data_IF_812468430960
#
_entry.id   IF_812468430960
#
_cell.length_a   1.000
_cell.length_b   1.000
_cell.length_c   1.000
_cell.angle_alpha   90.00
_cell.angle_beta   90.00
_cell.angle_gamma   90.00
#
_symmetry.space_group_name_H-M   'P 1'
#
loop_
_entity.id
_entity.type
_entity.pdbx_description
1 polymer ?
#
# COMPACT_ATOMS: atom_id res chain seq x y z
N UNK A 1 -13.98 7.72 -25.20
CA UNK A 1 -13.54 7.37 -23.79
C UNK A 1 -12.73 6.14 -23.90
N UNK A 2 -11.52 6.24 -23.83
CA UNK A 2 -10.64 5.48 -23.75
C UNK A 2 -9.95 5.31 -22.35
N UNK A 3 -10.89 3.75 -21.57
CA UNK A 3 -10.35 3.32 -20.74
C UNK A 3 -8.63 2.89 -20.79
N UNK A 4 -7.72 3.55 -19.64
CA UNK A 4 -6.42 3.46 -19.84
C UNK A 4 -6.10 2.09 -19.47
N UNK A 5 -5.61 1.39 -20.15
CA UNK A 5 -5.19 -0.33 -20.13
C UNK A 5 -3.93 -0.22 -18.32
N UNK A 6 -4.23 -0.66 -17.21
CA UNK A 6 -3.44 -1.08 -16.52
C UNK A 6 -2.47 -1.82 -16.99
N UNK A 7 -1.05 -1.47 -16.91
CA UNK A 7 0.24 -2.03 -17.36
C UNK A 7 0.90 -2.77 -15.99
N UNK A 8 0.60 -4.09 -16.28
CA UNK A 8 1.48 -4.76 -15.19
C UNK A 8 2.38 -5.45 -15.84
N UNK A 9 3.51 -5.48 -14.99
CA UNK A 9 5.11 -5.52 -15.71
C UNK A 9 5.68 -6.56 -14.28
N UNK A 10 6.12 -7.56 -14.60
CA UNK A 10 6.82 -8.82 -13.78
C UNK A 10 7.82 -7.90 -13.42
N UNK A 11 8.07 -8.07 -12.38
CA UNK A 11 10.01 -8.17 -11.50
C UNK A 11 10.34 -9.44 -11.50
N UNK A 12 11.32 -9.45 -11.76
CA UNK A 12 12.36 -10.30 -11.73
C UNK A 12 12.59 -10.94 -10.52
N UNK A 13 11.64 -12.10 -9.98
CA UNK A 13 12.14 -12.62 -8.80
C UNK A 13 10.72 -12.77 -7.74
N UNK A 14 9.56 -12.49 -7.79
CA UNK A 14 8.53 -12.40 -7.15
C UNK A 14 7.46 -11.18 -6.58
N UNK A 15 7.86 -10.25 -7.34
CA UNK A 15 6.49 -9.13 -7.71
C UNK A 15 6.31 -8.34 -8.89
N UNK A 16 5.34 -7.80 -8.60
CA UNK A 16 4.69 -7.08 -9.75
C UNK A 16 4.44 -5.74 -9.69
N UNK A 17 4.66 -4.74 -10.68
CA UNK A 17 4.02 -3.84 -10.74
C UNK A 17 3.24 -3.02 -11.35
N UNK A 18 2.02 -2.61 -10.79
CA UNK A 18 1.42 -1.58 -12.21
C UNK A 18 1.65 -0.01 -11.88
N UNK A 19 1.18 0.24 -13.05
CA UNK A 19 1.28 1.81 -13.50
C UNK A 19 -0.12 1.82 -13.93
N UNK A 20 -0.16 3.65 -13.17
CA UNK A 20 -1.05 4.06 -13.98
C UNK A 20 -1.95 3.96 -14.80
N UNK A 21 -3.22 4.01 -14.92
CA UNK A 21 -3.35 4.04 -16.46
C UNK A 21 -3.38 5.42 -17.29
N UNK A 22 -3.20 6.73 -16.52
CA UNK A 22 -3.69 7.89 -16.86
C UNK A 22 -2.19 9.24 -17.76
N UNK A 23 -1.12 8.48 -16.74
CA UNK A 23 0.20 9.29 -17.46
C UNK A 23 0.98 8.69 -17.27
N UNK A 24 1.64 8.68 -18.48
CA UNK A 24 2.90 8.02 -18.87
C UNK A 24 4.21 8.42 -17.63
N UNK A 25 5.06 8.05 -16.85
CA UNK A 25 5.81 8.39 -15.47
C UNK A 25 6.38 9.35 -15.58
N UNK A 26 6.33 10.24 -16.94
CA UNK A 26 7.36 11.18 -17.52
C UNK A 26 6.81 12.28 -16.90
N UNK A 27 5.96 12.89 -16.28
CA UNK A 27 5.35 13.92 -16.54
C UNK A 27 4.39 14.52 -15.27
N UNK A 28 4.34 13.89 -14.11
CA UNK A 28 3.77 13.87 -12.89
C UNK A 28 4.44 13.30 -12.23
N UNK A 29 4.39 14.57 -10.78
CA UNK A 29 5.14 13.43 -9.57
C UNK A 29 4.09 12.31 -8.99
N UNK A 30 5.01 11.59 -8.40
CA UNK A 30 3.99 9.83 -8.48
C UNK A 30 4.31 9.40 -7.56
N UNK A 31 3.49 8.87 -7.05
CA UNK A 31 3.20 8.56 -5.49
C UNK A 31 3.26 6.94 -5.40
N UNK A 32 4.08 5.96 -4.83
CA UNK A 32 4.48 5.01 -4.63
C UNK A 32 3.61 4.32 -3.87
N UNK A 33 2.58 2.76 -3.96
CA UNK A 33 2.26 2.18 -3.18
C UNK A 33 3.24 0.70 -3.08
N UNK A 34 3.21 0.51 -1.79
CA UNK A 34 4.46 -1.15 -1.56
C UNK A 34 3.10 -1.76 -0.81
N UNK A 35 2.72 -3.02 -1.54
CA UNK A 35 1.41 -4.00 -0.73
C UNK A 35 2.43 -5.10 -0.94
N UNK A 36 1.37 -6.23 -0.17
CA UNK A 36 1.85 -7.74 -0.40
C UNK A 36 1.46 -8.36 -2.11
N UNK A 37 2.05 -9.28 -2.56
CA UNK A 37 1.51 -10.04 -3.92
C UNK A 37 0.39 -10.47 -3.54
N UNK A 38 0.23 -11.23 -2.34
CA UNK A 38 -0.85 -11.85 -1.99
C UNK A 38 -1.84 -11.30 -1.59
N UNK A 39 -1.85 -9.61 -1.19
CA UNK A 39 -2.79 -9.03 -0.54
C UNK A 39 -4.10 -9.14 -1.46
N UNK A 40 -5.46 -8.80 -1.12
CA UNK A 40 -6.33 -7.54 -1.81
C UNK A 40 -6.21 -6.62 -2.16
N UNK A 41 -6.16 -6.21 -3.31
CA UNK A 41 -5.43 -5.36 -4.14
C UNK A 41 -6.64 -4.14 -3.99
N UNK A 42 -7.69 -4.05 -4.02
CA UNK A 42 -8.93 -3.29 -3.59
C UNK A 42 -8.63 -2.00 -3.47
N UNK A 43 -8.29 -2.21 -2.13
CA UNK A 43 -7.37 -0.92 -1.49
C UNK A 43 -6.30 0.07 -1.89
N UNK A 44 -5.85 -1.24 -2.55
CA UNK A 44 -4.31 -0.32 -3.45
C UNK A 44 -5.17 0.36 -5.12
N UNK A 45 -5.81 -0.23 -5.41
CA UNK A 45 -6.65 0.15 -6.77
C UNK A 45 -6.77 1.53 -6.46
N UNK A 46 -8.20 1.79 -5.57
CA UNK A 46 -9.07 2.44 -4.60
C UNK A 46 -7.86 4.01 -4.28
N UNK A 47 -7.16 3.80 -3.57
CA UNK A 47 -5.73 4.71 -2.86
C UNK A 47 -5.41 5.55 -4.46
N UNK A 48 -5.38 4.69 -5.40
CA UNK A 48 -4.32 4.82 -6.70
C UNK A 48 -5.50 5.45 -7.35
N UNK A 49 -6.23 5.46 -8.02
CA UNK A 49 -7.39 6.24 -7.85
C UNK A 49 -7.57 7.58 -7.88
N UNK A 50 -7.96 7.31 -6.03
CA UNK A 50 -7.65 9.05 -5.38
C UNK A 50 -6.73 9.68 -5.53
N UNK A 51 -5.79 8.90 -5.61
CA UNK A 51 -4.36 10.11 -6.54
C UNK A 51 -4.10 10.37 -7.23
N UNK A 52 -4.74 9.38 -8.68
CA UNK A 52 -4.70 9.94 -10.06
C UNK A 52 -5.40 10.77 -9.93
N UNK A 53 -6.73 11.41 -9.65
CA UNK A 53 -7.94 12.22 -9.48
C UNK A 53 -7.59 13.24 -8.84
N UNK A 54 -6.27 13.26 -8.23
CA UNK A 54 -5.75 14.82 -7.88
C UNK A 54 -4.50 15.33 -9.17
N UNK A 55 -4.29 14.50 -10.06
CA UNK A 55 -3.55 15.45 -11.34
C UNK A 55 -1.94 14.08 -10.69
N UNK A 56 -1.68 13.77 -9.99
CA UNK A 56 -0.75 12.98 -9.56
C UNK A 56 -0.55 11.59 -10.16
N UNK A 57 0.39 11.23 -10.72
CA UNK A 57 1.10 9.09 -11.03
C UNK A 57 0.90 8.98 -9.79
N UNK A 58 0.36 7.38 -10.16
CA UNK A 58 -0.18 6.28 -9.24
C UNK A 58 0.90 4.90 -9.49
N UNK A 59 1.96 4.59 -8.58
CA UNK A 59 2.83 3.31 -9.45
C UNK A 59 2.53 2.28 -8.04
N UNK A 60 2.01 1.08 -8.37
CA UNK A 60 1.55 0.00 -7.02
C UNK A 60 2.79 -0.67 -7.54
N UNK A 61 3.54 -1.11 -6.71
CA UNK A 61 4.93 -2.59 -6.29
C UNK A 61 3.78 -3.31 -5.38
N UNK A 62 3.75 -4.59 -5.80
CA UNK A 62 3.09 -5.95 -5.34
C UNK A 62 4.84 -6.28 -4.93
N UNK A 63 4.92 -6.94 -3.99
CA UNK A 63 6.21 -7.91 -3.65
C UNK A 63 5.75 -8.90 -2.58
N UNK A 64 6.10 -10.28 -2.66
CA UNK A 64 6.31 -10.77 -1.16
C UNK A 64 7.25 -10.61 -0.30
N UNK A 65 6.62 -10.69 0.83
CA UNK A 65 7.65 -10.32 2.08
C UNK A 65 8.50 -11.57 2.61
N UNK A 66 9.29 -9.55 2.96
CA UNK A 66 10.93 -10.22 3.41
C UNK A 66 12.21 -10.11 2.26
N UNK A 67 12.90 -10.24 1.81
CA UNK A 67 14.15 -10.21 1.18
C UNK A 67 13.55 -9.78 -0.28
N UNK A 68 12.39 -10.66 -0.79
CA UNK A 68 11.47 -9.56 -1.88
C UNK A 68 11.16 -8.00 -1.96
N UNK A 69 10.65 -7.85 -0.46
CA UNK A 69 10.16 -6.33 -0.37
C UNK A 69 11.57 -5.63 -0.49
N UNK A 70 11.86 -5.95 0.43
CA UNK A 70 13.76 -5.36 0.38
C UNK A 70 14.06 -4.90 -1.11
N UNK A 71 14.40 -5.81 -2.12
CA UNK A 71 14.53 -6.26 -3.48
C UNK A 71 13.66 -4.96 -4.20
N UNK A 72 12.37 -4.89 -3.95
CA UNK A 72 11.61 -4.33 -4.47
C UNK A 72 11.54 -2.97 -4.61
N UNK A 73 12.17 -2.68 -3.36
CA UNK A 73 11.77 -0.90 -2.66
C UNK A 73 13.24 -0.04 -3.03
N UNK A 74 14.68 -1.12 -3.14
CA UNK A 74 15.86 -0.86 -3.90
C UNK A 74 15.99 -0.44 -5.19
N UNK A 75 15.13 -1.35 -6.02
CA UNK A 75 14.82 -0.92 -7.59
C UNK A 75 14.03 -0.18 -7.92
N UNK A 76 13.42 0.39 -6.78
CA UNK A 76 11.97 1.47 -7.32
C UNK A 76 12.82 2.67 -8.20
N UNK A 77 14.06 3.13 -7.83
CA UNK A 77 14.25 4.25 -8.56
C UNK A 77 14.75 3.77 -9.84
N UNK A 78 15.55 2.89 -10.17
CA UNK A 78 15.59 2.45 -11.18
C UNK A 78 14.37 2.39 -12.63
N UNK A 79 13.44 1.59 -11.66
CA UNK A 79 12.38 0.97 -12.23
C UNK A 79 11.23 2.21 -12.69
N UNK A 80 11.42 3.50 -12.10
CA UNK A 80 10.63 4.67 -12.07
C UNK A 80 10.80 5.73 -13.02
N UNK A 81 11.85 5.62 -12.94
CA UNK A 81 13.58 6.67 -13.93
C UNK A 81 12.85 6.49 -15.46
N UNK A 82 12.37 8.11 -15.59
CA UNK A 82 12.62 9.44 -15.54
C UNK A 82 11.89 9.98 -14.47
N UNK A 83 10.66 9.28 -13.51
CA UNK A 83 10.04 9.76 -12.92
C UNK A 83 10.53 9.78 -11.81
N UNK A 84 10.00 11.13 -11.32
CA UNK A 84 10.87 11.28 -9.50
C UNK A 84 9.51 11.08 -8.68
N UNK A 85 9.52 10.09 -7.61
CA UNK A 85 8.91 9.85 -6.35
C UNK A 85 8.29 10.94 -5.90
N UNK A 86 7.48 11.29 -5.26
CA UNK A 86 6.66 12.46 -4.55
C UNK A 86 6.45 12.01 -3.14
N UNK A 87 5.77 10.82 -3.03
CA UNK A 87 5.82 9.74 -1.81
C UNK A 87 5.92 8.61 -1.75
N UNK A 88 5.85 7.78 -0.78
CA UNK A 88 5.84 6.67 -0.34
C UNK A 88 4.29 6.38 0.59
N UNK A 89 3.89 5.21 0.02
CA UNK A 89 2.92 4.91 0.89
C UNK A 89 3.02 2.54 0.90
N UNK A 90 2.83 2.70 2.42
CA UNK A 90 3.47 1.62 2.65
C UNK A 90 2.32 0.93 3.24
N UNK A 91 1.78 -0.20 2.70
CA UNK A 91 0.45 -1.21 3.04
C UNK A 91 1.24 -2.13 3.64
N UNK A 92 1.91 -2.98 3.83
CA UNK A 92 2.64 -4.06 4.16
C UNK A 92 2.89 -3.54 5.62
N UNK A 93 2.09 -4.91 6.52
CA UNK A 93 2.36 -5.23 8.25
C UNK A 93 3.61 -5.56 7.97
N UNK A 94 4.28 -5.29 9.69
CA UNK A 94 5.39 -5.71 10.21
C UNK A 94 6.58 -4.85 9.63
N UNK A 95 7.75 -5.52 9.34
CA UNK A 95 8.67 -4.61 9.14
C UNK A 95 8.82 -4.46 7.51
N UNK A 96 9.47 -4.05 6.70
CA UNK A 96 9.47 -4.16 4.88
C UNK A 96 10.62 -4.95 5.46
N UNK A 97 10.97 -6.15 4.62
CA UNK A 97 12.55 -6.57 4.02
C UNK A 97 13.19 -7.63 5.20
N UNK A 98 12.11 -8.07 6.04
CA UNK A 98 12.49 -8.75 7.21
C UNK A 98 13.09 -8.27 8.47
N UNK A 99 13.36 -8.68 9.58
CA UNK A 99 14.04 -7.91 10.69
C UNK A 99 15.59 -7.98 9.94
N UNK A 100 16.35 -8.47 9.64
CA UNK A 100 17.77 -9.11 9.16
C UNK A 100 18.05 -7.71 8.03
N UNK A 101 16.71 -7.34 7.60
CA UNK A 101 16.78 -6.85 6.32
C UNK A 101 16.65 -4.98 6.80
N UNK A 102 16.66 -4.73 7.89
CA UNK A 102 16.04 -3.28 8.72
C UNK A 102 16.79 -2.25 7.81
N UNK A 103 18.24 -2.44 8.35
CA UNK A 103 18.94 -0.87 7.59
C UNK A 103 19.31 -0.75 6.37
N UNK A 104 19.27 -1.51 5.40
CA UNK A 104 19.21 -1.95 3.98
C UNK A 104 17.81 -1.08 3.72
N UNK A 105 16.74 -1.07 4.58
CA UNK A 105 15.65 -0.85 3.73
C UNK A 105 15.41 0.74 4.11
N UNK A 106 16.01 0.93 6.08
CA UNK A 106 16.42 2.49 5.86
C UNK A 106 17.00 3.22 4.79
N UNK A 107 18.08 2.52 4.50
CA UNK A 107 18.89 3.83 3.95
C UNK A 107 18.90 3.57 2.59
N UNK A 108 17.53 2.54 2.26
CA UNK A 108 17.15 3.03 0.75
C UNK A 108 15.46 3.63 0.91
N UNK A 109 15.16 4.25 2.28
CA UNK A 109 14.17 4.83 2.38
C UNK A 109 14.64 6.18 2.24
N UNK A 110 15.57 6.46 2.61
CA UNK A 110 16.61 7.67 2.93
C UNK A 110 17.21 8.48 1.45
N UNK A 111 17.66 7.27 0.79
CA UNK A 111 17.87 7.46 -0.66
C UNK A 111 16.50 8.19 -1.30
N UNK A 112 15.75 7.34 -1.37
CA UNK A 112 14.20 7.73 -2.01
C UNK A 112 14.26 8.83 -1.37
N UNK A 113 13.99 9.36 0.04
CA UNK A 113 13.94 10.74 0.11
C UNK A 113 12.96 11.62 -0.09
N UNK A 114 11.99 11.12 -0.03
CA UNK A 114 10.14 11.51 0.00
C UNK A 114 9.38 11.00 1.13
N UNK A 115 8.45 11.57 1.83
CA UNK A 115 7.32 11.39 2.94
C UNK A 115 6.82 9.91 2.24
N UNK A 116 7.15 9.41 3.78
CA UNK A 116 6.92 7.45 3.97
C UNK A 116 5.27 7.42 4.69
N UNK A 117 4.24 7.08 4.30
CA UNK A 117 3.00 7.02 4.90
C UNK A 117 3.07 5.29 5.67
N UNK A 118 2.09 5.14 6.40
CA UNK A 118 1.57 3.71 6.63
C UNK A 118 0.31 3.94 6.38
N UNK A 119 -0.32 2.94 5.63
CA UNK A 119 -1.67 2.59 5.29
C UNK A 119 -1.97 1.16 6.02
N UNK A 120 -2.87 1.21 6.45
CA UNK A 120 -3.71 -0.02 7.26
C UNK A 120 -5.10 -0.44 6.54
N UNK A 121 -4.89 -1.56 6.65
CA UNK A 121 -5.88 -2.38 6.27
C UNK A 121 -6.39 -3.05 7.71
N UNK A 122 -8.00 -2.79 8.12
CA UNK A 122 -8.39 -3.60 9.52
C UNK A 122 -8.82 -4.65 8.36
N UNK A 123 -8.52 -6.18 9.43
CA UNK A 123 -9.00 -7.71 9.11
C UNK A 123 -9.68 -7.85 10.09
N UNK A 124 -9.56 -6.98 11.41
CA UNK A 124 -10.26 -7.72 12.82
C UNK A 124 -11.80 -6.61 13.13
N UNK A 125 -11.60 -5.92 12.77
CA UNK A 125 -12.61 -4.35 12.48
C UNK A 125 -13.52 -3.94 11.62
N UNK A 126 -15.09 -3.83 11.87
CA UNK A 126 -15.66 -3.42 10.27
C UNK A 126 -15.41 -1.71 10.78
N UNK A 127 -15.62 -0.80 9.81
CA UNK A 127 -15.66 0.84 9.93
C UNK A 127 -16.39 0.80 10.96
N UNK A 128 -17.46 0.62 11.68
CA UNK A 128 -18.45 1.17 12.53
C UNK A 128 -17.46 0.32 13.96
N UNK A 129 -17.17 -0.88 13.98
CA UNK A 129 -16.66 -1.27 15.35
C UNK A 129 -15.34 -0.24 15.54
N UNK A 130 -14.63 0.21 14.61
CA UNK A 130 -13.51 0.74 14.30
C UNK A 130 -13.73 2.30 14.95
N UNK A 131 -14.94 2.83 14.20
CA UNK A 131 -15.05 4.29 14.44
C UNK A 131 -15.73 4.54 15.93
N UNK A 132 -16.67 3.50 16.69
CA UNK A 132 -16.97 3.20 18.02
C UNK A 132 -15.55 2.94 19.28
N UNK A 133 -14.80 2.56 18.80
CA UNK A 133 -13.97 1.89 19.65
C UNK A 133 -13.19 2.96 20.44
N UNK A 134 -12.85 3.15 21.39
CA UNK A 134 -11.79 4.44 22.28
C UNK A 134 -10.47 4.25 22.02
N UNK A 135 -10.07 2.93 21.57
CA UNK A 135 -8.40 2.69 21.06
C UNK A 135 -8.24 2.06 19.81
N UNK A 136 -9.45 2.93 18.77
CA UNK A 136 -8.70 2.83 17.53
C UNK A 136 -8.24 1.31 16.88
N UNK A 137 -7.01 1.24 17.05
CA UNK A 137 -6.60 -0.15 16.75
C UNK A 137 -6.30 -1.26 17.52
N UNK A 138 -6.68 -2.54 17.31
CA UNK A 138 -6.76 -3.49 18.61
C UNK A 138 -5.50 -3.30 18.96
N UNK A 139 -4.89 -3.31 20.30
CA UNK A 139 -3.88 -3.15 20.89
C UNK A 139 -2.53 -4.09 20.65
N UNK A 140 -2.85 -5.48 19.82
CA UNK A 140 -2.03 -6.43 19.26
C UNK A 140 -2.07 -5.81 18.23
N UNK A 141 -2.38 -5.49 17.20
CA UNK A 141 -2.34 -4.91 16.21
C UNK A 141 -1.31 -3.79 16.29
N UNK A 142 -1.36 -3.07 16.93
CA UNK A 142 -0.55 -1.80 17.16
C UNK A 142 1.00 -2.09 16.94
N UNK A 143 1.28 -3.09 17.67
CA UNK A 143 2.87 -3.70 17.65
C UNK A 143 3.35 -3.57 15.95
N UNK A 144 2.99 -4.32 14.95
CA UNK A 144 3.23 -4.86 13.84
C UNK A 144 2.79 -3.95 13.02
N UNK A 145 1.62 -2.95 13.29
CA UNK A 145 0.85 -2.07 11.63
C UNK A 145 1.60 -0.41 11.92
N UNK A 146 1.69 -0.33 13.35
CA UNK A 146 2.54 1.13 13.63
C UNK A 146 3.66 1.29 14.32
N UNK A 147 4.66 0.36 15.30
CA UNK A 147 5.58 0.75 16.06
C UNK A 147 6.68 -0.08 15.09
N UNK A 148 6.47 -0.96 15.13
CA UNK A 148 7.72 -2.03 13.71
C UNK A 148 8.06 -1.29 12.64
N UNK A 149 7.08 -0.63 12.15
CA UNK A 149 6.58 0.52 10.83
C UNK A 149 7.31 1.64 10.94
N UNK A 150 7.52 2.19 12.78
CA UNK A 150 7.75 3.36 12.33
C UNK A 150 9.27 3.29 12.75
N UNK A 151 9.92 2.60 13.46
CA UNK A 151 11.42 1.89 13.43
C UNK A 151 11.95 1.75 11.94
N UNK A 152 11.61 1.73 11.28
CA UNK A 152 12.05 2.19 9.63
C UNK A 152 11.76 3.21 9.19
N UNK A 153 11.37 4.45 9.77
CA UNK A 153 10.35 5.68 9.19
C UNK A 153 9.37 5.45 8.54
N UNK A 154 8.54 4.58 8.63
CA UNK A 154 7.25 4.73 7.87
C UNK A 154 6.05 4.59 8.82
N UNK A 155 6.09 6.26 8.76
CA UNK A 155 5.47 7.15 9.99
C UNK A 155 3.68 7.24 9.50
N UNK A 156 2.72 8.42 10.52
CA UNK A 156 1.81 8.57 9.67
C UNK A 156 0.46 7.58 9.62
N UNK A 157 0.23 6.71 10.57
CA UNK A 157 -0.49 5.31 9.87
C UNK A 157 -2.14 6.62 9.77
N UNK A 158 -2.32 5.48 8.90
CA UNK A 158 -3.72 5.82 8.69
C UNK A 158 -4.21 4.58 7.68
N UNK A 159 -5.47 4.57 8.47
CA UNK A 159 -7.21 3.37 8.33
C UNK A 159 -7.32 3.52 6.82
N UNK A 160 -7.32 2.84 5.83
CA UNK A 160 -7.66 3.10 4.42
C UNK A 160 -9.09 1.76 3.81
N UNK A 161 -8.66 0.99 4.89
CA UNK A 161 -10.00 -0.09 4.59
C UNK A 161 -10.45 -0.97 6.25
N UNK A 162 -10.94 -1.78 6.33
CA UNK A 162 -11.64 -2.10 7.74
C UNK A 162 -12.90 -3.60 7.24
N UNK A 163 -12.60 -4.78 7.62
CA UNK A 163 -13.83 -5.47 7.48
C UNK A 163 -15.12 -5.39 6.86
N UNK A 164 -15.48 -5.85 5.91
CA UNK A 164 -16.98 -5.43 5.01
C UNK A 164 -17.85 -6.71 5.85
N UNK A 165 -18.62 -6.55 5.19
CA UNK A 165 -20.26 -7.58 5.59
C UNK A 165 -19.78 -9.02 5.35
N UNK A 166 -20.29 -9.62 5.83
CA UNK A 166 -20.08 -11.58 5.30
C UNK A 166 -21.11 -11.75 4.28
N UNK A 167 -20.39 -11.86 3.56
CA UNK A 167 -20.64 -12.30 1.80
C UNK A 167 -20.41 -13.78 1.67
N UNK A 168 -21.65 -14.75 1.06
CA UNK A 168 -21.54 -15.92 0.98
C UNK A 168 -20.94 -16.29 -0.62
N UNK A 169 -19.66 -16.76 -0.02
CA UNK A 169 -18.63 -17.65 -1.18
C UNK A 169 -19.76 -18.21 -2.33
N UNK A 170 -19.34 -17.83 -3.75
CA UNK A 170 -20.57 -18.73 -4.54
C UNK A 170 -19.74 -20.08 -4.50
N UNK A 171 -18.81 -20.15 -4.68
CA UNK A 171 -17.88 -22.20 -4.80
C UNK A 171 -17.67 -22.60 -3.81
N UNK A 172 -17.54 -21.73 -2.55
CA UNK A 172 -17.44 -23.17 -1.31
C UNK A 172 -18.54 -22.64 -0.59
N UNK A 173 -19.65 -22.12 -0.35
CA UNK A 173 -20.84 -21.59 0.26
C UNK A 173 -20.57 -20.99 1.76
N UNK A 174 -19.15 -20.22 2.46
CA UNK A 174 -18.70 -20.34 3.28
C UNK A 174 -19.18 -18.70 2.91
N UNK A 175 -19.56 -18.34 4.84
CA UNK A 175 -19.64 -16.55 4.87
C UNK A 175 -18.63 -16.07 4.83
N UNK A 176 -18.10 -15.50 3.99
CA UNK A 176 -16.57 -14.71 4.03
C UNK A 176 -16.85 -13.27 4.46
N UNK A 177 -15.53 -12.47 4.98
CA UNK A 177 -15.75 -11.24 5.61
C UNK A 177 -14.63 -10.93 4.54
N UNK A 178 -14.45 -9.94 3.69
CA UNK A 178 -12.97 -9.49 3.27
C UNK A 178 -12.69 -7.97 3.49
N UNK A 179 -11.90 -7.51 3.50
CA UNK A 179 -11.80 -5.63 3.58
C UNK A 179 -12.19 -4.80 2.22
N UNK A 180 -12.65 -3.91 3.01
CA UNK A 180 -13.58 -3.50 1.97
C UNK A 180 -12.79 -1.28 2.18
N UNK A 181 -12.40 -1.10 1.14
CA UNK A 181 -11.85 0.58 0.93
C UNK A 181 -12.78 1.67 1.83
N UNK A 182 -12.28 1.87 2.23
CA UNK A 182 -12.92 3.02 2.72
C UNK A 182 -13.05 4.15 2.05
N UNK A 183 -13.85 5.04 1.48
CA UNK A 183 -13.31 6.01 0.55
C UNK A 183 -13.11 7.18 1.33
N UNK A 184 -13.81 7.93 2.36
CA UNK A 184 -13.40 9.24 2.85
C UNK A 184 -11.91 9.00 3.15
N UNK A 185 -11.40 7.92 4.00
CA UNK A 185 -10.43 7.86 5.05
C UNK A 185 -9.16 7.38 3.38
N UNK A 186 -9.73 7.18 2.54
CA UNK A 186 -8.71 7.19 1.05
C UNK A 186 -8.03 8.37 0.44
N UNK A 187 -9.47 9.61 0.72
CA UNK A 187 -9.47 10.78 0.42
C UNK A 187 -9.00 11.62 0.98
N UNK A 188 -8.55 11.46 2.09
CA UNK A 188 -7.51 11.86 3.41
C UNK A 188 -5.91 11.83 3.29
N UNK A 189 -5.96 10.42 3.10
CA UNK A 189 -4.55 10.04 2.80
C UNK A 189 -4.13 10.69 1.09
N UNK A 190 -5.15 10.54 0.54
CA UNK A 190 -4.54 11.11 -0.99
C UNK A 190 -4.28 12.41 -0.68
N UNK A 191 -5.14 13.28 0.07
CA UNK A 191 -4.82 15.04 0.19
C UNK A 191 -3.98 15.57 0.64
#
# INVERSE_FOLDING_TARGET
RSQGREQRAELSGEGWLRLGATLGLRAAPTVLVLDLANAETDSADALCRAIEARGLACAALFSRWGGASRQALEQLPALLAPAQPAALVVMQDFVVGAADGREAVSAALTRLNVPVFKAIRLTERSQTQWRLSSDGLPADSVQYRVALPELQGIGQPHVISALGPAQRDAATGLALRRPQALPAEIQRLAS
#
